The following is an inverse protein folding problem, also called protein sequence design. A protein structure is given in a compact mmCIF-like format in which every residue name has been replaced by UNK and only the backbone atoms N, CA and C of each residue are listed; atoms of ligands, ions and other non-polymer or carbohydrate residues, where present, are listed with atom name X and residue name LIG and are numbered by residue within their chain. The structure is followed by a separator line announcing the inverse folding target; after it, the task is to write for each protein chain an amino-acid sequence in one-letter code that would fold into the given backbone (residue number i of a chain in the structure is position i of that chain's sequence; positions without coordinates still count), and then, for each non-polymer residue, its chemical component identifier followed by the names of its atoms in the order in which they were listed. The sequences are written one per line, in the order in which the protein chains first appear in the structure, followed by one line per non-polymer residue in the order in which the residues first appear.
data_IF_352116363690
#
_entry.id   IF_352116363690
#
_cell.length_a   1.000
_cell.length_b   1.000
_cell.length_c   1.000
_cell.angle_alpha   90.00
_cell.angle_beta   90.00
_cell.angle_gamma   90.00
#
_symmetry.space_group_name_H-M   'P 1'
#
loop_
_entity.id
_entity.type
_entity.pdbx_description
1 polymer ?
#
# COMPACT_ATOMS: atom_id res chain seq x y z
N UNK A 1 14.72 7.32 -17.78
CA UNK A 1 12.91 7.68 -18.56
C UNK A 1 12.68 7.47 -17.36
N UNK A 2 11.91 5.90 -17.08
CA UNK A 2 11.16 5.54 -15.95
C UNK A 2 11.38 6.24 -14.78
N UNK A 3 12.10 6.70 -14.35
CA UNK A 3 12.51 7.37 -13.00
C UNK A 3 12.28 8.52 -12.69
N UNK A 4 12.00 9.28 -14.12
CA UNK A 4 11.22 10.85 -13.66
C UNK A 4 9.90 10.69 -13.38
N UNK A 5 9.51 9.43 -14.15
CA UNK A 5 8.01 9.49 -13.93
C UNK A 5 7.63 9.10 -12.52
N UNK A 6 8.57 8.30 -11.76
CA UNK A 6 7.94 7.59 -11.02
C UNK A 6 8.89 8.49 -9.08
N UNK A 7 9.90 9.27 -9.66
CA UNK A 7 10.48 9.49 -8.43
C UNK A 7 10.67 10.95 -9.10
N UNK A 8 9.49 11.67 -8.20
CA UNK A 8 9.59 13.74 -8.42
C UNK A 8 10.84 14.18 -7.90
N UNK A 9 11.23 13.88 -7.08
CA UNK A 9 12.80 14.83 -5.96
C UNK A 9 13.91 14.19 -7.58
N UNK A 10 13.81 13.36 -7.70
CA UNK A 10 14.98 13.35 -8.91
C UNK A 10 14.70 13.69 -10.11
N UNK A 11 13.18 13.82 -10.78
CA UNK A 11 12.89 14.86 -11.59
C UNK A 11 13.11 16.42 -11.21
N UNK A 12 12.53 17.16 -10.61
CA UNK A 12 13.21 18.38 -10.16
C UNK A 12 14.90 18.01 -10.03
N UNK A 13 15.68 17.74 -9.33
CA UNK A 13 17.13 17.61 -9.00
C UNK A 13 17.71 17.80 -10.77
N UNK A 14 16.87 16.83 -12.06
CA UNK A 14 17.37 16.91 -13.45
C UNK A 14 17.15 18.40 -13.89
N UNK A 15 15.47 18.80 -13.59
CA UNK A 15 15.33 19.48 -13.81
C UNK A 15 16.12 21.01 -13.47
N UNK A 16 16.55 21.17 -12.35
CA UNK A 16 18.12 21.77 -11.56
C UNK A 16 18.75 22.00 -12.21
N UNK A 17 19.26 21.03 -12.98
CA UNK A 17 20.05 21.12 -13.29
C UNK A 17 21.23 20.10 -13.05
N UNK A 18 21.03 19.38 -11.82
CA UNK A 18 21.82 18.03 -11.28
C UNK A 18 22.09 17.05 -11.82
N UNK A 19 22.95 17.08 -12.91
CA UNK A 19 23.06 16.22 -14.16
C UNK A 19 23.85 14.65 -13.80
N UNK A 20 24.43 15.06 -13.06
CA UNK A 20 25.38 14.33 -12.01
C UNK A 20 24.65 12.59 -11.39
N UNK A 21 23.44 13.43 -11.16
CA UNK A 21 22.49 11.96 -10.90
C UNK A 21 22.19 10.92 -11.95
N UNK A 22 22.26 11.86 -13.02
CA UNK A 22 21.80 10.94 -14.37
C UNK A 22 22.82 9.93 -14.71
N UNK A 23 22.54 8.46 -14.00
CA UNK A 23 23.17 7.48 -13.99
C UNK A 23 24.21 7.06 -15.26
N UNK A 24 25.50 6.20 -15.37
CA UNK A 24 26.06 6.04 -16.86
C UNK A 24 26.34 6.59 -17.61
N UNK A 25 26.90 6.80 -18.76
CA UNK A 25 28.12 7.14 -19.81
C UNK A 25 27.12 7.97 -20.86
N UNK A 26 26.18 8.64 -19.91
CA UNK A 26 25.22 9.47 -21.27
C UNK A 26 26.25 10.31 -22.26
N UNK A 27 25.60 10.80 -23.22
CA UNK A 27 26.18 11.47 -24.31
C UNK A 27 25.64 12.74 -23.91
N UNK A 28 26.12 13.63 -24.00
CA UNK A 28 25.61 14.89 -24.23
C UNK A 28 24.56 15.60 -24.91
N UNK A 29 24.49 14.86 -25.30
CA UNK A 29 22.85 14.59 -26.60
C UNK A 29 21.95 14.07 -25.51
N UNK A 30 22.60 12.89 -25.22
CA UNK A 30 21.05 12.29 -24.19
C UNK A 30 20.78 12.80 -22.82
N UNK A 31 22.11 13.41 -22.29
CA UNK A 31 21.15 14.40 -21.56
C UNK A 31 20.43 15.53 -21.58
N UNK A 32 21.12 16.16 -22.88
CA UNK A 32 20.16 17.17 -23.31
C UNK A 32 18.76 17.08 -23.74
N UNK A 33 18.65 15.51 -23.80
CA UNK A 33 17.37 15.18 -24.04
C UNK A 33 16.59 14.88 -22.66
N UNK A 34 16.99 14.30 -22.12
CA UNK A 34 16.61 13.99 -20.42
C UNK A 34 15.94 15.00 -19.67
N UNK A 35 17.05 16.27 -19.80
CA UNK A 35 16.14 17.44 -19.44
C UNK A 35 15.16 17.93 -19.88
N UNK A 36 14.97 18.10 -21.02
CA UNK A 36 14.25 18.68 -21.74
C UNK A 36 12.63 17.67 -21.59
N UNK A 37 12.99 16.40 -21.58
CA UNK A 37 11.89 15.69 -20.95
C UNK A 37 11.13 16.24 -19.32
N UNK A 38 12.39 15.98 -18.62
CA UNK A 38 12.03 16.64 -17.58
C UNK A 38 11.53 17.56 -17.12
N UNK A 39 11.67 18.61 -18.01
CA UNK A 39 10.97 19.92 -18.14
C UNK A 39 9.31 20.12 -18.97
N UNK A 40 9.02 18.75 -19.42
CA UNK A 40 8.01 18.39 -20.43
C UNK A 40 7.02 18.67 -19.43
N UNK A 41 5.47 19.31 -19.83
CA UNK A 41 4.09 19.13 -18.96
C UNK A 41 3.44 17.81 -19.74
N UNK A 42 3.53 17.34 -20.47
CA UNK A 42 2.67 15.97 -20.40
C UNK A 42 3.55 15.18 -19.33
N UNK A 43 4.71 15.07 -19.04
CA UNK A 43 5.61 14.48 -17.92
C UNK A 43 4.60 14.41 -16.30
N UNK A 44 4.05 15.94 -16.32
CA UNK A 44 3.19 15.87 -15.19
C UNK A 44 1.91 15.19 -15.38
N UNK A 45 1.62 14.94 -16.45
CA UNK A 45 -0.10 14.11 -16.80
C UNK A 45 0.14 12.70 -16.68
N UNK A 46 1.36 12.36 -17.07
CA UNK A 46 1.83 11.02 -16.85
C UNK A 46 1.81 10.30 -15.76
N UNK A 47 2.59 11.35 -14.93
CA UNK A 47 2.77 11.44 -13.20
C UNK A 47 1.19 11.33 -12.91
N UNK A 48 0.70 11.86 -12.79
CA UNK A 48 -0.42 12.31 -12.15
C UNK A 48 -1.61 11.25 -12.54
N UNK A 49 -1.36 10.42 -13.77
CA UNK A 49 -2.49 9.16 -14.57
C UNK A 49 -1.61 7.74 -13.60
N UNK A 50 -0.18 7.92 -13.35
CA UNK A 50 0.68 6.85 -12.55
C UNK A 50 0.23 6.74 -11.37
N UNK A 51 0.25 8.05 -10.32
CA UNK A 51 0.11 7.91 -9.14
C UNK A 51 -1.73 7.81 -8.67
N UNK A 52 -2.49 8.34 -9.81
CA UNK A 52 -4.19 8.05 -9.80
C UNK A 52 -4.06 6.06 -9.81
N UNK A 53 -3.92 5.30 -10.97
CA UNK A 53 -3.31 4.33 -10.95
C UNK A 53 -3.05 2.98 -9.96
N UNK A 54 -1.89 3.17 -9.30
CA UNK A 54 -1.30 2.82 -8.05
C UNK A 54 -2.20 3.01 -7.17
N UNK A 55 -2.65 4.52 -6.74
CA UNK A 55 -3.52 4.70 -5.12
C UNK A 55 -4.94 3.93 -5.41
N UNK A 56 -5.43 4.19 -7.06
CA UNK A 56 -6.44 2.50 -7.45
C UNK A 56 -6.29 1.37 -6.93
N UNK A 57 -4.42 0.96 -7.51
CA UNK A 57 -4.82 -0.51 -7.10
C UNK A 57 -4.59 -0.68 -5.26
N UNK A 58 -4.26 0.77 -4.47
CA UNK A 58 -4.05 0.33 -3.21
C UNK A 58 -5.67 0.58 -2.59
N UNK A 59 -6.29 0.79 -2.96
CA UNK A 59 -7.57 0.82 -2.75
C UNK A 59 -8.48 -0.65 -3.01
N UNK A 60 -8.42 -0.94 -4.32
CA UNK A 60 -8.65 -2.46 -4.30
C UNK A 60 -7.91 -3.46 -3.92
N UNK A 61 -6.95 -3.39 -3.14
CA UNK A 61 -6.02 -4.47 -2.28
C UNK A 61 -6.38 -3.93 -1.07
N UNK A 62 -6.57 -2.80 -0.28
CA UNK A 62 -6.98 -2.84 0.72
C UNK A 62 -8.02 -1.38 1.10
N UNK A 63 -8.95 -2.29 0.89
CA UNK A 63 -10.10 -1.25 0.71
C UNK A 63 -10.42 -0.74 2.32
N UNK A 64 -10.51 -1.79 3.84
CA UNK A 64 -11.02 -1.55 4.82
C UNK A 64 -9.85 -0.96 5.33
N UNK A 65 -8.38 -0.75 4.98
CA UNK A 65 -7.57 -0.04 5.77
C UNK A 65 -7.75 1.31 5.06
N UNK A 66 -7.90 1.59 3.58
CA UNK A 66 -7.89 2.58 2.72
C UNK A 66 -9.44 3.55 3.26
N UNK A 67 -10.63 2.87 3.71
CA UNK A 67 -11.46 3.47 4.42
C UNK A 67 -11.31 4.27 5.91
N UNK A 68 -10.75 3.24 6.60
CA UNK A 68 -10.09 3.60 7.96
C UNK A 68 -9.41 4.76 8.20
N UNK A 69 -8.54 4.84 7.38
CA UNK A 69 -7.70 6.14 7.28
C UNK A 69 -8.44 7.33 6.49
N UNK A 70 -9.16 7.13 5.97
CA UNK A 70 -10.09 8.21 4.95
C UNK A 70 -9.18 8.35 4.01
N UNK A 71 -9.64 9.69 3.17
CA UNK A 71 -8.69 10.32 2.19
C UNK A 71 -7.38 11.17 2.07
N UNK A 72 -7.49 12.19 2.78
CA UNK A 72 -6.79 12.77 3.23
C UNK A 72 -5.43 12.34 3.72
N UNK A 73 -5.73 11.33 5.10
CA UNK A 73 -4.74 10.21 5.25
C UNK A 73 -4.02 9.78 4.75
N UNK A 74 -4.82 8.54 3.36
CA UNK A 74 -4.21 7.89 2.39
C UNK A 74 -3.57 8.57 1.67
N UNK A 75 -3.71 9.42 1.08
CA UNK A 75 -3.26 10.36 0.22
C UNK A 75 -1.79 10.64 0.72
N UNK A 76 -1.94 11.17 1.88
CA UNK A 76 -0.54 11.71 2.70
C UNK A 76 0.59 10.14 2.90
N UNK A 77 0.10 8.90 3.17
CA UNK A 77 0.60 8.08 3.83
C UNK A 77 1.39 6.89 2.99
N UNK A 78 0.49 7.25 1.43
CA UNK A 78 0.73 6.80 0.34
C UNK A 78 1.90 7.57 0.03
N UNK A 79 1.93 9.09 -0.27
CA UNK A 79 2.82 9.55 -1.16
C UNK A 79 4.07 9.03 -0.66
N UNK A 80 4.44 9.36 0.88
CA UNK A 80 5.38 9.26 2.05
C UNK A 80 5.87 7.66 2.25
N UNK A 81 5.31 6.54 1.47
CA UNK A 81 5.35 5.11 1.30
C UNK A 81 5.90 5.32 0.28
N UNK A 82 5.50 6.30 -0.78
CA UNK A 82 6.33 5.71 -2.30
C UNK A 82 7.71 6.99 -2.37
N UNK A 83 7.88 7.60 -1.54
CA UNK A 83 9.28 8.56 -1.56
C UNK A 83 10.63 7.75 -1.04
N UNK A 84 9.94 6.68 0.12
CA UNK A 84 10.57 5.77 0.59
C UNK A 84 11.48 4.53 -0.14
N UNK A 85 9.94 4.08 -0.85
CA UNK A 85 10.07 2.78 -1.35
C UNK A 85 9.45 3.15 -2.94
N UNK A 86 9.99 4.00 -4.04
CA UNK A 86 9.98 3.90 -5.14
C UNK A 86 9.52 2.36 -6.27
N UNK A 87 8.20 2.97 -6.86
CA UNK A 87 7.85 1.37 -7.52
C UNK A 87 8.73 0.83 -8.55
N UNK A 88 9.19 -0.19 -8.00
CA UNK A 88 9.95 -1.17 -9.21
C UNK A 88 9.50 -2.21 -10.02
N UNK A 89 8.19 -2.26 -9.66
CA UNK A 89 7.63 -3.34 -9.90
C UNK A 89 5.89 -3.08 -10.42
N UNK A 90 5.17 -3.88 -11.24
CA UNK A 90 3.97 -3.81 -11.21
C UNK A 90 3.21 -5.23 -10.66
N UNK A 91 3.92 -6.11 -9.77
CA UNK A 91 3.61 -6.95 -8.59
C UNK A 91 2.90 -5.68 -7.58
N UNK A 92 1.61 -5.98 -7.70
CA UNK A 92 1.20 -5.12 -6.47
C UNK A 92 0.58 -5.54 -5.40
N UNK A 93 0.57 -6.94 -5.02
CA UNK A 93 0.46 -7.83 -3.90
C UNK A 93 1.69 -7.79 -2.85
N UNK A 94 2.97 -7.64 -3.74
CA UNK A 94 3.86 -6.92 -2.80
C UNK A 94 3.98 -5.54 -2.20
N UNK A 95 3.69 -4.68 -3.42
CA UNK A 95 3.49 -3.39 -2.98
C UNK A 95 2.44 -3.43 -1.62
N UNK A 96 1.48 -3.84 -1.61
CA UNK A 96 0.74 -3.53 -0.79
C UNK A 96 0.83 -4.39 0.66
N UNK A 97 1.54 -5.09 0.75
CA UNK A 97 2.04 -6.03 2.15
C UNK A 97 3.47 -4.78 2.82
N UNK A 98 4.34 -4.22 1.50
CA UNK A 98 5.17 -3.61 1.99
C UNK A 98 4.21 -2.18 2.63
N UNK A 99 3.44 -1.65 1.70
CA UNK A 99 2.34 -0.76 2.45
C UNK A 99 1.63 -0.83 3.91
N UNK A 100 0.95 -2.45 4.18
CA UNK A 100 0.81 -2.16 5.37
C UNK A 100 1.89 -2.59 6.46
N UNK A 101 3.04 -3.12 5.91
CA UNK A 101 4.49 -2.47 7.24
C UNK A 101 4.45 -1.69 7.30
N UNK A 102 4.58 -0.36 6.42
CA UNK A 102 5.12 0.60 6.59
C UNK A 102 3.90 1.32 7.70
N UNK A 103 2.81 1.44 7.05
CA UNK A 103 1.42 2.09 7.94
C UNK A 103 1.63 1.15 9.52
N UNK A 104 1.96 0.00 9.34
CA UNK A 104 2.29 -1.01 11.03
C UNK A 104 3.86 0.04 11.70
N UNK A 105 4.57 0.12 11.13
CA UNK A 105 5.58 0.87 11.65
C UNK A 105 5.56 2.23 12.29
N UNK A 106 4.45 3.13 11.34
CA UNK A 106 4.22 4.37 12.01
C UNK A 106 3.66 4.44 13.04
N UNK A 107 3.12 3.49 13.76
CA UNK A 107 1.92 3.85 14.60
C UNK A 107 1.01 4.42 14.67
N UNK A 108 0.39 4.77 13.86
CA UNK A 108 -0.74 6.09 13.29
C UNK A 108 -1.61 5.56 14.24
N UNK A 109 -2.44 7.12 14.55
CA UNK A 109 -3.51 7.75 15.39
C UNK A 109 -4.98 6.68 14.92
N UNK A 110 -5.44 5.61 15.50
CA UNK A 110 -6.52 4.96 14.69
C UNK A 110 -7.10 4.10 15.89
N UNK A 111 -8.23 3.87 16.46
CA UNK A 111 -8.34 3.12 17.51
C UNK A 111 -8.72 1.20 17.04
N UNK A 112 -9.17 1.40 15.94
CA UNK A 112 -9.17 0.40 14.79
C UNK A 112 -7.87 -0.25 13.90
N UNK A 113 -7.07 1.09 13.90
CA UNK A 113 -6.24 0.86 12.81
C UNK A 113 -5.45 -0.44 12.42
N UNK A 114 -5.02 -0.37 13.72
CA UNK A 114 -3.81 -1.64 13.63
C UNK A 114 -3.95 -3.27 13.36
N UNK A 115 -5.77 -3.32 13.90
CA UNK A 115 -6.52 -4.50 13.87
C UNK A 115 -6.89 -4.44 12.14
N UNK A 116 -7.26 -3.70 12.04
CA UNK A 116 -7.40 -3.65 10.38
C UNK A 116 -6.53 -3.68 9.25
N UNK A 117 -5.24 -3.16 9.30
CA UNK A 117 -3.96 -3.37 8.51
C UNK A 117 -3.54 -5.07 8.99
N UNK A 118 -3.36 -5.06 10.24
CA UNK A 118 -2.93 -6.46 9.99
C UNK A 118 -3.67 -8.08 9.87
N UNK A 119 -5.35 -7.67 9.66
CA UNK A 119 -6.18 -8.13 8.83
C UNK A 119 -5.85 -8.44 7.10
N UNK A 120 -5.97 -7.46 6.52
CA UNK A 120 -5.78 -7.21 5.12
C UNK A 120 -4.20 -7.44 5.17
N UNK A 121 -3.50 -6.96 5.47
CA UNK A 121 -1.80 -7.87 5.22
C UNK A 121 -2.07 -9.05 5.50
N UNK A 122 -2.75 -10.20 6.31
CA UNK A 122 -2.80 -11.43 6.48
C UNK A 122 -3.36 -11.97 5.39
N UNK A 123 -4.33 -11.69 4.91
CA UNK A 123 -5.34 -11.87 3.99
C UNK A 123 -4.44 -11.76 2.43
N UNK A 124 -4.02 -10.21 2.43
CA UNK A 124 -3.34 -10.50 1.30
C UNK A 124 -1.89 -11.42 0.86
N UNK A 125 -1.66 -12.00 2.44
CA UNK A 125 -0.21 -13.21 2.57
C UNK A 125 -0.69 -14.44 1.82
N UNK A 126 -2.12 -14.69 2.23
CA UNK A 126 -2.78 -15.91 1.89
C UNK A 126 -3.04 -15.83 0.43
N UNK A 127 -3.17 -14.51 -0.54
CA UNK A 127 -3.57 -15.13 -1.65
C UNK A 127 -1.73 -15.08 -2.34
N UNK A 128 -0.95 -14.74 -1.77
CA UNK A 128 0.62 -14.92 -2.86
C UNK A 128 0.78 -16.32 -3.12
N UNK A 129 0.56 -16.47 -4.55
CA UNK A 129 1.28 -17.77 -5.09
C UNK A 129 2.21 -17.82 -4.66
N UNK A 130 2.68 -19.55 -4.30
CA UNK A 130 3.97 -20.36 -4.29
C UNK A 130 4.12 -20.80 -3.04
N UNK A 131 3.41 -20.54 -1.73
CA UNK A 131 3.71 -20.91 -0.48
C UNK A 131 3.21 -22.17 -0.13
N UNK A 132 3.98 -23.16 -0.36
CA UNK A 132 4.13 -24.57 -0.75
C UNK A 132 3.89 -25.35 0.80
N UNK A 133 3.23 -24.71 1.64
CA UNK A 133 2.90 -25.52 3.01
C UNK A 133 1.60 -23.92 3.60
N UNK A 134 0.68 -24.97 3.92
CA UNK A 134 -0.29 -24.22 4.25
C UNK A 134 0.01 -23.52 5.57
N UNK A 135 0.52 -22.03 5.42
CA UNK A 135 0.44 -20.86 5.97
C UNK A 135 -0.29 -20.62 7.31
N UNK A 136 -0.74 -20.62 7.77
CA UNK A 136 -1.72 -20.25 9.34
C UNK A 136 -1.26 -18.92 9.14
N UNK A 137 -2.24 -17.88 9.30
CA UNK A 137 -2.10 -16.47 9.19
C UNK A 137 -3.25 -16.10 10.89
N UNK A 138 -2.64 -15.76 11.60
CA UNK A 138 -3.15 -15.31 12.99
C UNK A 138 -3.15 -14.04 13.27
N UNK A 139 -4.57 -13.22 13.54
CA UNK A 139 -4.71 -12.21 13.42
C UNK A 139 -5.34 -11.46 14.95
N UNK A 140 -4.73 -10.38 15.61
CA UNK A 140 -5.75 -10.30 16.74
C UNK A 140 -5.76 -9.32 17.08
N UNK A 141 -7.46 -9.21 17.51
CA UNK A 141 -8.44 -8.06 17.23
C UNK A 141 -8.62 -8.03 19.28
N UNK A 142 -8.93 -7.13 19.38
CA UNK A 142 -9.43 -6.59 20.76
C UNK A 142 -10.65 -5.58 20.73
N UNK A 143 -11.38 -5.95 19.66
CA UNK A 143 -12.60 -5.51 19.23
C UNK A 143 -13.10 -6.26 18.13
N UNK A 144 -14.76 -6.60 18.28
CA UNK A 144 -15.84 -7.32 17.59
C UNK A 144 -15.55 -7.30 16.16
N UNK A 145 -14.45 -8.48 15.22
CA UNK A 145 -14.12 -8.38 14.08
C UNK A 145 -15.51 -8.25 13.31
N UNK A 146 -16.07 -9.44 13.23
CA UNK A 146 -17.53 -8.68 12.43
C UNK A 146 -18.37 -8.02 12.51
N UNK A 147 -18.51 -7.10 13.16
CA UNK A 147 -19.11 -6.09 13.20
C UNK A 147 -17.83 -4.41 12.95
N UNK A 148 -16.48 -4.54 13.25
CA UNK A 148 -15.87 -3.77 12.38
C UNK A 148 -15.39 -3.82 10.99
N UNK A 149 -15.30 -5.24 10.71
CA UNK A 149 -15.17 -5.15 9.17
C UNK A 149 -16.48 -5.15 8.64
N UNK A 150 -17.19 -5.53 8.58
CA UNK A 150 -18.77 -5.15 8.38
C UNK A 150 -19.17 -3.68 8.07
N UNK A 151 -18.68 -3.07 9.34
CA UNK A 151 -18.55 -1.21 9.10
C UNK A 151 -18.13 -1.03 8.23
N UNK A 152 -16.30 -1.00 7.94
CA UNK A 152 -15.94 -0.36 6.94
C UNK A 152 -16.23 -0.87 5.49
N UNK A 153 -16.60 -1.81 5.76
CA UNK A 153 -16.66 -2.74 4.03
C UNK A 153 -18.19 -2.15 3.66
N UNK A 154 -19.25 -1.56 4.59
CA UNK A 154 -19.84 -0.47 4.14
C UNK A 154 -19.55 1.08 4.26
N UNK A 155 -18.27 1.48 4.06
CA UNK A 155 -17.59 2.45 4.00
C UNK A 155 -18.55 3.56 5.02
N UNK A 156 -18.74 3.20 6.23
CA UNK A 156 -19.19 3.80 7.50
C UNK A 156 -17.64 3.94 8.27
N UNK A 157 -17.94 4.80 9.51
CA UNK A 157 -17.02 4.90 10.29
C UNK A 157 -17.35 4.22 11.60
N UNK A 158 -16.39 3.45 11.60
CA UNK A 158 -16.49 2.88 12.87
C UNK A 158 -16.93 3.34 14.74
N UNK A 159 -17.69 3.43 15.09
CA UNK A 159 -17.79 4.22 16.35
C UNK A 159 -18.31 3.12 17.23
N UNK A 160 -18.20 2.90 18.85
CA UNK A 160 -18.37 2.11 19.69
C UNK A 160 -18.14 0.95 19.57
N UNK A 161 -17.81 0.15 18.52
CA UNK A 161 -17.08 -1.33 18.39
C UNK A 161 -17.09 -2.42 19.56
N UNK A 162 -17.79 -2.86 20.25
CA UNK A 162 -17.51 -3.47 21.39
C UNK A 162 -16.35 -4.15 21.63
N UNK A 163 -15.87 -4.41 22.62
CA UNK A 163 -14.37 -5.01 22.72
C UNK A 163 -14.60 -6.60 23.14
N UNK A 164 -13.70 -7.29 22.01
CA UNK A 164 -13.56 -8.67 22.37
C UNK A 164 -12.32 -9.07 21.93
N UNK A 165 -12.10 -9.09 22.76
CA UNK A 165 -10.37 -9.95 22.64
C UNK A 165 -9.69 -11.75 21.80
N UNK A 166 -9.81 -11.34 20.89
CA UNK A 166 -9.90 -12.73 20.04
C UNK A 166 -8.93 -12.81 18.94
N UNK A 167 -8.82 -14.10 18.70
CA UNK A 167 -7.64 -13.99 17.27
C UNK A 167 -8.42 -14.81 15.89
N UNK A 168 -8.67 -14.09 14.80
CA UNK A 168 -8.42 -14.81 13.91
C UNK A 168 -7.80 -15.86 13.17
N UNK A 169 -7.97 -16.45 12.82
CA UNK A 169 -6.69 -17.60 12.03
C UNK A 169 -7.20 -17.78 10.24
N UNK A 170 -6.40 -16.86 9.88
CA UNK A 170 -7.00 -17.74 8.35
C UNK A 170 -6.19 -18.20 7.96
N UNK A 171 -6.85 -19.38 7.06
CA UNK A 171 -6.17 -20.33 6.17
C UNK A 171 -6.37 -20.37 4.59
N UNK A 172 -5.62 -20.82 4.08
CA UNK A 172 -5.92 -20.87 2.32
C UNK A 172 -6.27 -22.22 2.34
N UNK A 173 -7.73 -21.92 1.92
CA UNK A 173 -8.34 -23.28 1.15
C UNK A 173 -8.12 -23.59 -0.01
N UNK A 174 -8.45 -25.50 -0.91
CA UNK A 174 -8.19 -25.62 -1.53
C UNK A 174 -8.84 -25.11 -2.68
N UNK A 175 -10.00 -24.27 -2.74
CA UNK A 175 -10.67 -23.14 -3.53
C UNK A 175 -9.22 -22.04 -3.84
N UNK A 176 -8.58 -21.87 -3.02
CA UNK A 176 -7.67 -20.71 -3.43
C UNK A 176 -8.39 -19.32 -2.66
N UNK A 177 -9.39 -19.45 -2.00
CA UNK A 177 -9.51 -18.40 -0.83
C UNK A 177 -9.52 -18.38 0.44
N UNK A 178 -9.26 -17.34 1.02
CA UNK A 178 -9.06 -17.31 2.55
C UNK A 178 -10.21 -17.76 3.53
N UNK A 179 -9.74 -18.76 4.42
CA UNK A 179 -11.04 -18.91 5.32
C UNK A 179 -10.64 -18.60 6.61
N UNK A 180 -11.55 -17.62 7.34
CA UNK A 180 -11.48 -17.40 8.68
C UNK A 180 -11.87 -18.02 9.24
N UNK A 181 -11.55 -18.18 10.55
CA UNK A 181 -12.27 -18.88 12.21
C UNK A 181 -11.89 -17.74 12.93
N UNK A 182 -12.71 -17.96 14.08
CA UNK A 182 -12.41 -16.78 15.43
C UNK A 182 -12.18 -17.94 16.39
N UNK A 183 -10.98 -17.99 17.26
CA UNK A 183 -11.03 -18.17 18.40
C UNK A 183 -10.89 -16.92 19.47
N UNK A 184 -11.27 -17.42 20.91
CA UNK A 184 -11.44 -16.41 22.11
C UNK A 184 -10.22 -16.84 22.94
N UNK A 185 -9.81 -15.55 22.98
CA UNK A 185 -8.66 -15.09 23.92
C UNK A 185 -9.00 -15.66 25.05
N UNK A 186 -9.05 -16.69 25.66
CA UNK A 186 -9.40 -16.73 27.00
C UNK A 186 -9.06 -16.03 28.24
#
# INVERSE_FOLDING_TARGET
MARLITDPDFRERVRSGHLEELAGDLTALERARLCRIASDRGLDINRTLHKGFRLGKLRAMLPLTCEALGPGRLTREAAAFWAQHPPTSFYFISEALEFCDFLAARRLRGVYLDEVIAYERAALALEQPGANEPIEHAVRFRHEPAMLLACLAARRRPRAIPRRDCTAIGTRGEDGRAHWRLVDDG
#
